data_IF_465213609256
#
_entry.id   IF_465213609256
#
_cell.length_a   1.000
_cell.length_b   1.000
_cell.length_c   1.000
_cell.angle_alpha   90.00
_cell.angle_beta   90.00
_cell.angle_gamma   90.00
#
_symmetry.space_group_name_H-M   'P 1'
#
loop_
_entity.id
_entity.type
_entity.pdbx_description
1 polymer ?
#
# COMPACT_ATOMS: atom_id res chain seq x y z
N UNK A 1 -51.38 35.85 -24.53
CA UNK A 1 -49.81 36.55 -25.12
C UNK A 1 -48.66 36.65 -24.29
N UNK A 2 -47.07 36.73 -24.81
CA UNK A 2 -46.57 37.00 -23.45
C UNK A 2 -45.33 35.59 -24.03
N UNK A 3 -44.51 35.65 -24.93
CA UNK A 3 -43.61 34.68 -25.32
C UNK A 3 -42.74 35.18 -24.10
N UNK A 4 -41.57 34.46 -23.64
CA UNK A 4 -40.17 34.26 -23.02
C UNK A 4 -39.23 33.72 -23.31
N UNK A 5 -38.50 33.72 -24.34
CA UNK A 5 -37.51 33.06 -25.28
C UNK A 5 -36.58 33.04 -23.92
N UNK A 6 -35.96 31.95 -23.87
CA UNK A 6 -34.53 31.22 -24.44
C UNK A 6 -33.54 31.79 -22.99
N UNK A 7 -33.28 30.85 -21.95
CA UNK A 7 -32.14 30.85 -21.14
C UNK A 7 -31.30 29.46 -21.72
N UNK A 8 -30.03 29.84 -22.13
CA UNK A 8 -29.06 29.01 -22.27
C UNK A 8 -28.91 27.84 -21.58
N UNK A 9 -28.40 26.60 -22.24
CA UNK A 9 -28.37 24.94 -21.35
C UNK A 9 -26.77 25.60 -21.65
N UNK A 10 -25.95 26.50 -20.57
CA UNK A 10 -23.91 26.43 -20.87
C UNK A 10 -23.73 25.19 -19.98
N UNK A 11 -24.12 23.79 -20.97
CA UNK A 11 -23.13 22.54 -20.63
C UNK A 11 -21.90 22.85 -20.56
N UNK A 12 -21.58 22.99 -19.74
CA UNK A 12 -20.19 22.93 -18.65
C UNK A 12 -19.77 21.31 -18.75
N UNK A 13 -19.51 20.62 -20.14
CA UNK A 13 -18.76 19.44 -19.77
C UNK A 13 -17.74 19.42 -19.09
N UNK A 14 -17.65 19.51 -17.58
CA UNK A 14 -16.47 19.71 -16.81
C UNK A 14 -16.46 18.05 -16.18
N UNK A 15 -16.16 17.44 -17.10
CA UNK A 15 -15.71 16.03 -16.56
C UNK A 15 -14.75 15.72 -16.52
N UNK A 16 -14.70 15.78 -14.62
CA UNK A 16 -13.53 15.74 -13.65
C UNK A 16 -13.11 14.21 -14.25
N UNK A 17 -12.04 14.05 -14.57
CA UNK A 17 -11.38 12.76 -15.27
C UNK A 17 -10.93 12.29 -13.93
N UNK A 18 -11.45 11.13 -12.96
CA UNK A 18 -10.69 10.20 -12.61
C UNK A 18 -10.81 10.96 -10.70
N UNK A 19 -11.49 12.02 -10.18
CA UNK A 19 -11.20 12.03 -8.61
C UNK A 19 -12.75 11.18 -8.38
N UNK A 20 -13.12 11.30 -6.90
CA UNK A 20 -14.01 10.67 -6.35
C UNK A 20 -15.44 11.59 -6.65
N UNK A 21 -16.29 10.97 -6.81
CA UNK A 21 -17.57 12.05 -6.82
C UNK A 21 -17.72 12.88 -6.07
N UNK A 22 -17.14 13.08 -5.23
CA UNK A 22 -17.23 14.49 -4.46
C UNK A 22 -15.52 15.39 -4.67
N UNK A 23 -15.58 15.96 -5.05
CA UNK A 23 -14.54 16.74 -5.44
C UNK A 23 -14.52 17.58 -4.54
N UNK A 24 -13.29 18.23 -3.57
CA UNK A 24 -13.21 19.81 -2.85
C UNK A 24 -12.38 19.98 -3.91
N UNK A 25 -12.87 21.12 -4.54
CA UNK A 25 -12.23 22.38 -5.24
C UNK A 25 -11.12 23.02 -4.24
N UNK A 26 -10.09 22.92 -5.04
CA UNK A 26 -9.01 24.42 -4.20
C UNK A 26 -8.28 23.62 -3.03
N UNK A 27 -7.50 24.86 -2.91
CA UNK A 27 -6.63 24.86 -1.64
C UNK A 27 -7.01 24.59 -0.25
N UNK A 28 -6.66 23.30 0.51
CA UNK A 28 -7.08 22.90 1.05
C UNK A 28 -6.55 23.75 2.73
N UNK A 29 -7.19 23.96 3.56
CA UNK A 29 -7.07 24.82 4.56
C UNK A 29 -5.84 23.78 5.29
N UNK A 30 -5.21 24.08 5.72
CA UNK A 30 -4.31 23.68 6.73
C UNK A 30 -4.87 23.50 7.91
N UNK A 31 -5.47 22.27 8.07
CA UNK A 31 -6.37 22.09 9.13
C UNK A 31 -5.33 21.94 10.19
N UNK A 32 -5.63 22.58 11.39
CA UNK A 32 -5.35 22.01 13.23
C UNK A 32 -3.61 22.53 13.00
N UNK A 33 -3.41 22.89 14.05
CA UNK A 33 -1.86 23.80 14.64
C UNK A 33 -1.42 23.01 15.25
N UNK A 34 -1.10 21.31 15.54
CA UNK A 34 -0.17 21.02 15.76
C UNK A 34 1.04 20.88 15.63
N UNK A 35 2.20 21.08 16.58
CA UNK A 35 3.37 21.21 15.86
C UNK A 35 3.56 19.79 15.66
N UNK A 36 3.97 19.31 14.79
CA UNK A 36 4.46 17.89 14.07
C UNK A 36 5.48 17.49 14.71
N UNK A 37 5.61 16.21 15.37
CA UNK A 37 7.20 15.93 15.68
C UNK A 37 8.43 15.12 14.76
N UNK A 38 7.34 14.98 13.44
CA UNK A 38 8.09 14.38 11.81
C UNK A 38 7.15 15.02 10.87
N UNK A 39 7.76 15.48 9.65
CA UNK A 39 7.18 15.68 8.36
C UNK A 39 7.30 15.09 6.95
N UNK A 40 6.49 13.98 6.30
CA UNK A 40 6.99 13.44 5.55
C UNK A 40 5.99 14.55 4.43
N UNK A 41 7.23 14.69 2.85
CA UNK A 41 6.64 15.41 2.22
C UNK A 41 6.45 14.64 0.79
N UNK A 42 5.31 14.55 -0.02
CA UNK A 42 5.32 13.60 -1.19
C UNK A 42 4.31 14.05 -1.99
N UNK A 43 4.68 13.73 -3.38
CA UNK A 43 4.16 13.52 -4.35
C UNK A 43 3.54 12.60 -5.55
N UNK A 44 3.08 12.69 -6.53
CA UNK A 44 3.05 11.78 -7.38
C UNK A 44 3.35 11.62 -8.51
N UNK A 45 3.91 10.25 -8.77
CA UNK A 45 4.39 10.22 -10.00
C UNK A 45 3.50 9.15 -10.66
N UNK A 46 3.46 9.74 -12.18
CA UNK A 46 2.51 8.33 -13.09
C UNK A 46 3.43 7.62 -14.18
N UNK A 47 4.69 7.86 -14.11
CA UNK A 47 5.39 7.84 -15.83
C UNK A 47 6.54 6.42 -14.86
N UNK A 48 6.17 6.19 -13.49
CA UNK A 48 7.10 5.04 -13.26
C UNK A 48 7.61 3.97 -14.34
N UNK A 49 7.99 2.99 -13.95
CA UNK A 49 8.26 1.47 -14.76
C UNK A 49 8.75 0.45 -13.96
N UNK A 50 8.49 -1.05 -14.01
CA UNK A 50 8.88 -2.08 -13.39
C UNK A 50 9.61 -2.93 -13.95
N UNK A 51 10.20 -3.73 -14.46
CA UNK A 51 11.00 -4.84 -15.02
C UNK A 51 10.23 -6.46 -14.44
N UNK A 52 9.67 -6.85 -15.34
CA UNK A 52 9.38 -8.50 -14.93
C UNK A 52 10.35 -9.35 -15.50
N UNK A 53 10.58 -10.37 -15.01
CA UNK A 53 11.24 -10.95 -15.26
C UNK A 53 11.65 -12.46 -16.34
N UNK A 54 10.38 -11.84 -17.05
CA UNK A 54 9.94 -11.85 -18.65
C UNK A 54 10.38 -11.10 -19.71
N UNK A 55 10.78 -9.81 -18.99
CA UNK A 55 11.65 -9.03 -19.68
C UNK A 55 10.94 -7.92 -20.24
N UNK A 56 9.24 -7.97 -20.20
CA UNK A 56 8.75 -7.08 -20.27
C UNK A 56 8.74 -5.75 -18.91
N UNK A 57 8.30 -4.30 -19.57
CA UNK A 57 8.14 -3.30 -18.37
C UNK A 57 6.82 -3.17 -17.99
N UNK A 58 6.31 -3.02 -17.02
CA UNK A 58 4.73 -2.71 -16.78
C UNK A 58 4.40 -1.17 -15.97
N UNK A 59 4.10 -0.04 -16.47
CA UNK A 59 3.84 1.16 -16.14
C UNK A 59 3.80 0.87 -14.55
N UNK A 60 4.07 1.73 -14.03
CA UNK A 60 3.57 1.55 -12.54
C UNK A 60 3.41 3.61 -11.91
N UNK A 61 2.23 3.72 -10.90
CA UNK A 61 1.87 5.38 -10.72
C UNK A 61 2.96 4.74 -8.85
N UNK A 62 2.94 6.04 -8.43
CA UNK A 62 3.48 6.16 -6.91
C UNK A 62 3.45 7.31 -6.09
N UNK A 63 4.29 7.55 -5.14
CA UNK A 63 4.21 8.28 -4.48
C UNK A 63 6.18 8.52 -4.21
N UNK A 64 6.26 9.40 -4.51
CA UNK A 64 7.65 10.41 -4.45
C UNK A 64 8.06 10.91 -3.27
N UNK A 65 9.49 11.23 -2.77
CA UNK A 65 9.60 11.84 -1.37
C UNK A 65 9.83 13.27 -1.99
N UNK A 66 9.43 14.46 -1.38
CA UNK A 66 9.39 15.97 -1.89
C UNK A 66 8.25 16.15 -2.38
N UNK A 67 8.51 17.45 -3.17
CA UNK A 67 6.80 18.45 -3.82
C UNK A 67 6.95 17.92 -5.15
N UNK A 68 7.60 17.94 -6.27
CA UNK A 68 8.40 17.47 -7.70
C UNK A 68 7.75 16.18 -8.11
N UNK A 69 6.48 15.82 -7.84
CA UNK A 69 5.91 14.76 -8.74
C UNK A 69 5.69 14.71 -10.01
N UNK A 70 5.59 14.33 -11.22
CA UNK A 70 4.75 13.95 -12.32
C UNK A 70 5.08 12.85 -12.98
N UNK A 71 5.25 13.17 -14.42
CA UNK A 71 5.42 11.59 -15.51
C UNK A 71 6.81 11.25 -15.35
N UNK A 72 7.81 11.80 -14.47
CA UNK A 72 8.63 10.90 -14.48
C UNK A 72 8.13 9.60 -13.79
N UNK A 73 9.39 8.70 -13.27
CA UNK A 73 9.36 7.38 -13.04
C UNK A 73 9.98 7.80 -11.17
N UNK A 74 9.52 7.10 -10.38
CA UNK A 74 9.64 7.68 -8.83
C UNK A 74 9.76 5.33 -8.12
N UNK A 75 10.29 5.36 -7.06
CA UNK A 75 10.49 4.33 -6.30
C UNK A 75 9.29 3.33 -6.02
N UNK A 76 8.92 2.13 -6.59
CA UNK A 76 8.20 1.18 -6.24
C UNK A 76 8.59 0.12 -5.69
N UNK A 77 7.53 -0.69 -5.00
CA UNK A 77 6.39 0.33 -3.85
C UNK A 77 7.20 2.04 -3.59
N UNK A 78 5.82 2.86 -3.39
CA UNK A 78 6.50 3.69 -3.17
C UNK A 78 6.78 4.08 -1.47
N UNK A 79 7.29 5.00 -1.03
CA UNK A 79 8.75 4.98 0.19
C UNK A 79 7.98 5.09 1.27
N UNK A 80 8.83 3.62 2.21
CA UNK A 80 7.79 3.62 3.02
C UNK A 80 7.72 4.86 3.98
N UNK A 81 6.50 5.01 4.96
CA UNK A 81 6.91 5.84 6.21
C UNK A 81 7.19 4.97 7.44
N UNK A 82 7.79 5.71 8.14
CA UNK A 82 8.34 4.94 9.19
C UNK A 82 8.66 5.89 10.89
N UNK A 83 7.38 5.90 11.61
CA UNK A 83 7.56 6.55 12.86
C UNK A 83 7.30 5.76 14.35
N UNK A 84 7.41 6.88 15.31
CA UNK A 84 7.26 6.11 16.45
C UNK A 84 6.18 6.12 17.01
N UNK A 85 5.18 5.37 18.23
CA UNK A 85 4.39 5.31 18.91
C UNK A 85 4.27 6.79 19.67
N UNK A 86 3.15 7.29 19.53
CA UNK A 86 2.73 8.86 20.06
C UNK A 86 3.04 9.88 19.41
N UNK A 87 3.78 9.52 18.35
CA UNK A 87 4.13 10.77 17.30
C UNK A 87 3.05 11.18 16.89
N UNK A 88 2.97 12.80 16.76
CA UNK A 88 2.18 13.42 15.42
C UNK A 88 2.75 13.71 14.51
N UNK A 89 1.74 13.11 13.06
CA UNK A 89 3.27 13.24 11.95
C UNK A 89 2.29 14.17 11.48
N UNK A 90 2.76 14.64 10.61
CA UNK A 90 2.23 16.04 9.41
C UNK A 90 2.62 15.10 7.78
N UNK A 91 1.72 14.71 6.95
CA UNK A 91 2.30 14.40 5.43
C UNK A 91 1.44 15.02 4.67
N UNK A 92 2.65 16.43 4.71
CA UNK A 92 2.57 17.25 3.46
C UNK A 92 2.79 16.69 1.96
N UNK A 93 1.22 16.51 1.10
CA UNK A 93 1.07 15.91 -0.17
C UNK A 93 0.76 17.51 -0.80
N UNK A 94 1.40 17.19 -2.20
CA UNK A 94 1.54 17.90 -3.28
C UNK A 94 1.16 17.37 -4.30
N UNK A 95 -0.05 17.25 -5.32
CA UNK A 95 -0.83 17.04 -6.79
C UNK A 95 -0.73 17.97 -7.49
N UNK A 96 -0.38 19.06 -7.15
CA UNK A 96 0.06 20.01 -8.18
C UNK A 96 0.35 19.67 -9.68
N UNK A 97 -0.24 20.60 -10.59
CA UNK A 97 0.32 19.84 -12.04
C UNK A 97 -0.39 18.57 -12.42
N UNK A 98 -0.71 18.00 -11.70
CA UNK A 98 -1.30 16.41 -12.23
C UNK A 98 -2.63 16.63 -12.71
N UNK A 99 -3.04 15.84 -14.02
CA UNK A 99 -4.33 15.84 -14.46
C UNK A 99 -5.81 15.25 -13.78
N UNK A 100 -4.93 14.14 -13.05
CA UNK A 100 -5.89 13.29 -11.94
C UNK A 100 -5.38 14.09 -10.33
N UNK A 101 -6.77 13.76 -9.67
CA UNK A 101 -7.09 13.87 -7.98
C UNK A 101 -6.11 12.57 -7.42
N UNK A 102 -5.39 12.86 -6.73
CA UNK A 102 -5.06 12.01 -5.52
C UNK A 102 -5.10 12.02 -4.13
N UNK A 103 -5.18 11.20 -3.39
CA UNK A 103 -5.11 11.01 -2.03
C UNK A 103 -4.21 10.38 -1.43
N UNK A 104 -4.08 10.63 -0.10
CA UNK A 104 -3.35 9.73 0.85
C UNK A 104 -3.97 9.15 2.16
N UNK A 105 -4.33 8.21 1.64
CA UNK A 105 -5.10 6.99 2.94
C UNK A 105 -3.97 6.36 3.64
N UNK A 106 -3.88 6.90 5.03
CA UNK A 106 -3.07 5.94 6.34
C UNK A 106 -4.03 5.07 6.65
N UNK A 107 -4.03 3.31 6.28
CA UNK A 107 -4.63 2.63 6.58
C UNK A 107 -4.46 1.66 7.78
N UNK A 108 -5.65 2.14 8.31
CA UNK A 108 -5.17 1.66 9.57
C UNK A 108 -4.60 2.55 10.55
N UNK A 109 -4.72 3.55 10.15
CA UNK A 109 -4.52 5.09 11.15
C UNK A 109 -6.16 5.14 11.14
N UNK A 110 -6.35 5.29 12.77
CA UNK A 110 -7.83 6.36 12.41
C UNK A 110 -7.51 7.95 12.98
N UNK A 111 -7.85 9.21 11.99
CA UNK A 111 -7.30 10.26 12.19
C UNK A 111 -8.86 10.96 11.74
N UNK A 112 -8.97 12.35 12.25
CA UNK A 112 -10.19 12.70 11.83
C UNK A 112 -10.46 12.64 10.01
N UNK A 113 -12.38 12.67 9.76
CA UNK A 113 -12.74 12.59 8.65
C UNK A 113 -11.28 13.45 7.63
N UNK A 114 -11.21 14.49 7.07
CA UNK A 114 -10.73 15.58 7.42
C UNK A 114 -9.06 15.11 6.61
N UNK A 115 -8.63 14.29 7.22
CA UNK A 115 -7.22 14.11 7.66
C UNK A 115 -6.91 12.13 7.00
N UNK A 116 -8.14 11.38 6.52
CA UNK A 116 -8.06 10.11 6.89
C UNK A 116 -8.05 9.87 4.67
N UNK A 117 -7.79 10.91 3.85
CA UNK A 117 -7.47 10.67 2.53
C UNK A 117 -8.97 10.02 1.83
N UNK A 118 -10.19 9.38 2.45
CA UNK A 118 -10.78 8.99 1.84
C UNK A 118 -11.85 9.80 0.97
N UNK A 119 -11.98 10.08 -0.26
CA UNK A 119 -12.45 10.84 -0.99
C UNK A 119 -14.00 10.86 -0.92
N UNK A 120 -14.25 9.81 -0.78
CA UNK A 120 -15.96 9.51 -0.52
C UNK A 120 -16.55 10.23 0.80
N UNK A 121 -15.82 10.48 2.08
CA UNK A 121 -16.16 10.90 3.14
C UNK A 121 -15.35 11.82 3.44
N UNK A 122 -14.53 12.52 2.77
CA UNK A 122 -13.69 13.87 2.97
C UNK A 122 -14.11 14.42 1.52
N UNK A 123 -12.17 14.52 0.85
CA UNK A 123 -12.37 15.27 -0.52
C UNK A 123 -10.75 14.74 -1.33
N UNK A 124 -11.13 14.68 -2.35
CA UNK A 124 -9.69 14.66 -3.03
C UNK A 124 -9.12 15.82 -2.93
N UNK A 125 -7.81 15.37 -2.94
CA UNK A 125 -7.19 17.07 -3.32
C UNK A 125 -6.36 17.09 -4.75
N UNK A 126 -6.38 18.53 -4.75
CA UNK A 126 -5.86 19.57 -6.15
C UNK A 126 -5.20 20.36 -5.67
N UNK A 127 -3.90 20.06 -5.87
CA UNK A 127 -2.95 21.11 -5.26
C UNK A 127 -1.98 20.60 -4.22
N UNK A 128 -2.07 20.89 -2.72
CA UNK A 128 -1.21 20.49 -1.26
C UNK A 128 -2.03 20.84 -0.44
N UNK A 129 -2.26 19.41 0.55
CA UNK A 129 -2.62 19.32 1.74
C UNK A 129 -1.91 18.92 2.71
N UNK A 130 -1.90 18.90 3.74
CA UNK A 130 -1.18 18.19 4.67
C UNK A 130 -2.14 17.49 5.73
N UNK A 131 -2.41 16.25 5.63
CA UNK A 131 -2.96 15.36 6.55
C UNK A 131 -2.10 15.41 8.02
N UNK A 132 -3.09 15.60 9.12
CA UNK A 132 -2.80 15.38 10.24
C UNK A 132 -2.83 13.91 11.26
N UNK A 133 -1.81 13.46 11.53
CA UNK A 133 -2.81 12.36 12.42
C UNK A 133 -1.55 11.55 13.10
N UNK A 134 -1.88 11.25 13.99
CA UNK A 134 -1.37 10.24 15.37
C UNK A 134 -0.66 8.76 15.58
N UNK A 135 0.69 8.63 15.51
CA UNK A 135 0.67 7.26 15.51
C UNK A 135 0.15 6.83 16.80
N UNK A 136 -1.00 6.26 16.89
CA UNK A 136 -1.48 5.73 17.94
C UNK A 136 -0.78 4.22 18.56
N UNK A 137 -0.30 3.76 17.83
CA UNK A 137 -0.14 2.26 18.22
C UNK A 137 0.97 1.46 17.74
N UNK A 138 2.01 0.75 17.96
CA UNK A 138 3.31 0.46 17.35
C UNK A 138 2.66 -0.72 16.53
N UNK A 139 3.13 -1.02 15.40
CA UNK A 139 2.34 -1.92 14.38
C UNK A 139 3.09 -1.44 12.79
N UNK A 140 1.99 -2.66 12.16
CA UNK A 140 2.31 -2.98 10.82
C UNK A 140 0.75 -1.86 9.55
N UNK A 141 1.35 -1.17 9.44
CA UNK A 141 -0.18 -0.75 8.68
C UNK A 141 0.39 -0.51 6.65
N UNK A 142 -0.24 0.38 5.73
CA UNK A 142 0.13 1.00 5.27
C UNK A 142 -0.53 2.45 4.41
N UNK A 143 -0.12 3.21 3.30
CA UNK A 143 -0.68 3.71 2.75
C UNK A 143 -1.05 3.77 1.39
N UNK A 144 -1.85 4.63 1.01
CA UNK A 144 -2.52 4.38 -0.39
C UNK A 144 -3.30 5.33 -0.98
N UNK A 145 -3.22 5.79 -2.10
CA UNK A 145 -4.34 6.28 -3.04
C UNK A 145 -5.89 6.00 -2.91
N UNK A 146 -6.77 6.67 -2.59
CA UNK A 146 -8.46 6.05 -2.30
C UNK A 146 -8.83 6.84 -2.71
N UNK A 147 -8.38 7.89 -4.28
CA UNK A 147 -9.08 8.47 -5.32
C UNK A 147 -9.33 7.49 -6.33
N UNK A 148 -10.29 7.07 -6.55
CA UNK A 148 -10.56 5.67 -7.37
C UNK A 148 -9.80 4.62 -7.43
N UNK A 149 -9.75 4.36 -6.55
CA UNK A 149 -9.10 3.10 -5.32
C UNK A 149 -8.66 2.47 -6.29
N UNK A 150 -9.94 1.52 -6.91
CA UNK A 150 -9.47 0.38 -7.91
C UNK A 150 -8.36 0.52 -8.87
N UNK A 151 -8.55 1.79 -9.47
CA UNK A 151 -6.94 1.75 -10.66
C UNK A 151 -5.40 1.99 -9.87
N UNK A 152 -6.33 3.21 -9.07
CA UNK A 152 -5.06 3.79 -8.65
C UNK A 152 -3.92 2.77 -7.70
N UNK A 153 -4.76 1.61 -6.63
CA UNK A 153 -4.19 1.13 -5.96
C UNK A 153 -3.48 -0.27 -6.73
N UNK A 154 -4.02 -0.92 -7.99
CA UNK A 154 -3.61 -1.19 -9.07
C UNK A 154 -2.17 -0.83 -9.94
N UNK A 155 -2.53 0.55 -9.68
CA UNK A 155 -1.56 1.05 -10.84
C UNK A 155 -0.25 1.12 -9.35
N UNK A 156 -0.30 0.93 -8.43
CA UNK A 156 0.84 0.55 -7.24
C UNK A 156 1.22 1.82 -6.45
N UNK A 157 0.15 2.69 -6.31
CA UNK A 157 0.19 3.82 -5.59
C UNK A 157 -0.19 3.48 -4.12
N UNK A 158 0.76 3.10 -3.74
CA UNK A 158 0.73 2.57 -2.18
C UNK A 158 2.34 1.84 -1.75
N UNK A 159 2.85 2.41 -0.10
CA UNK A 159 3.66 2.05 0.15
C UNK A 159 3.58 1.70 1.93
N UNK A 160 4.20 1.03 2.91
CA UNK A 160 4.59 0.35 3.98
C UNK A 160 4.17 1.35 4.57
N UNK A 161 3.85 1.42 6.15
CA UNK A 161 3.77 2.21 6.84
C UNK A 161 4.19 1.73 8.23
N UNK A 162 4.93 2.06 9.36
CA UNK A 162 5.93 1.41 9.95
C UNK A 162 5.34 2.37 11.23
N UNK A 163 4.42 1.86 12.60
CA UNK A 163 5.20 2.25 13.55
C UNK A 163 5.72 1.70 14.35
N UNK A 164 7.08 1.74 15.03
CA UNK A 164 8.01 1.72 15.82
C UNK A 164 7.47 2.02 17.45
N UNK A 165 8.01 1.11 18.31
CA UNK A 165 7.70 1.69 19.74
C UNK A 165 8.12 2.25 20.13
N UNK A 166 7.75 3.72 20.86
CA UNK A 166 7.65 4.62 21.05
C UNK A 166 9.24 4.71 22.37
N UNK A 167 9.70 4.37 22.58
CA UNK A 167 11.61 4.31 23.21
C UNK A 167 12.01 3.39 22.03
N UNK A 168 11.79 3.51 20.89
CA UNK A 168 12.39 2.70 19.98
C UNK A 168 13.25 1.55 19.56
N UNK A 169 12.75 0.72 20.64
CA UNK A 169 13.47 -0.81 20.86
C UNK A 169 12.76 -1.88 19.63
N UNK A 170 13.95 -2.43 19.20
CA UNK A 170 13.59 -3.36 18.22
C UNK A 170 12.34 -4.31 18.25
N UNK A 171 10.89 -3.83 18.25
CA UNK A 171 10.00 -4.64 18.86
C UNK A 171 8.97 -4.72 17.76
N UNK A 172 8.26 -5.83 17.74
CA UNK A 172 6.95 -6.02 16.60
C UNK A 172 5.81 -5.06 17.50
N UNK A 173 6.21 -4.67 17.97
CA UNK A 173 4.93 -3.46 18.63
C UNK A 173 5.70 -3.11 20.55
N UNK A 174 4.42 -2.38 21.37
CA UNK A 174 5.53 -1.78 22.31
C UNK A 174 4.87 -2.48 22.98
N UNK A 175 5.82 -3.13 23.98
CA UNK A 175 6.02 -4.73 25.08
C UNK A 175 5.73 -5.55 24.42
N UNK A 176 5.80 -6.10 22.99
CA UNK A 176 5.78 -6.81 22.00
C UNK A 176 7.13 -7.99 21.90
N UNK A 177 7.13 -8.88 20.98
CA UNK A 177 8.40 -9.47 20.80
C UNK A 177 9.74 -8.77 20.41
N UNK A 178 10.93 -8.64 20.98
CA UNK A 178 11.46 -8.45 20.04
C UNK A 178 12.25 -9.38 19.04
N UNK A 179 12.95 -8.36 18.15
CA UNK A 179 13.54 -9.47 16.83
C UNK A 179 14.99 -8.67 16.34
N UNK A 180 15.99 -9.58 15.87
CA UNK A 180 17.04 -9.49 15.40
C UNK A 180 17.02 -9.37 14.09
N UNK A 181 16.09 -9.62 13.18
CA UNK A 181 16.35 -9.30 11.62
C UNK A 181 14.43 -8.94 11.43
N UNK A 182 14.55 -8.19 10.28
CA UNK A 182 13.16 -7.42 10.12
C UNK A 182 12.86 -7.84 8.39
N UNK A 183 11.75 -8.45 8.12
CA UNK A 183 11.56 -8.31 6.86
C UNK A 183 10.36 -7.84 6.54
N UNK A 184 10.22 -6.79 5.56
CA UNK A 184 8.56 -6.09 5.15
C UNK A 184 8.25 -6.30 3.59
N UNK A 185 7.20 -7.64 3.72
CA UNK A 185 6.73 -7.58 2.49
C UNK A 185 5.41 -7.24 2.28
N UNK A 186 5.74 -6.17 1.10
CA UNK A 186 3.72 -5.91 0.19
C UNK A 186 4.05 -6.90 -0.75
N UNK A 187 3.09 -7.62 -0.52
CA UNK A 187 2.58 -9.09 -1.21
C UNK A 187 1.63 -8.06 -2.79
N UNK A 188 1.27 -8.19 -3.83
CA UNK A 188 0.68 -7.86 -4.99
C UNK A 188 0.56 -8.26 -6.06
N UNK A 189 -0.22 -8.29 -6.68
CA UNK A 189 -0.73 -9.02 -8.11
C UNK A 189 -0.77 -7.69 -9.11
N UNK A 190 -0.24 -8.00 -10.58
CA UNK A 190 -0.68 -6.91 -11.40
C UNK A 190 -1.10 -7.86 -12.81
N UNK A 191 -2.57 -7.20 -12.91
CA UNK A 191 -3.15 -6.94 -14.43
C UNK A 191 -2.25 -6.01 -15.53
N UNK A 192 -1.56 -6.20 -16.01
CA UNK A 192 -0.82 -5.39 -16.97
C UNK A 192 -1.83 -5.10 -17.87
N UNK A 193 -2.74 -5.65 -18.66
CA UNK A 193 -3.90 -4.66 -19.30
C UNK A 193 -4.69 -3.95 -18.27
N UNK A 194 -4.94 -3.62 -17.21
CA UNK A 194 -5.06 -2.48 -16.61
C UNK A 194 -4.54 -1.48 -16.02
N UNK A 195 -3.26 -1.75 -16.14
CA UNK A 195 -1.44 -0.94 -16.56
C UNK A 195 -1.68 -0.53 -17.56
N UNK A 196 -2.36 -0.85 -18.81
CA UNK A 196 -2.01 -0.37 -19.94
C UNK A 196 -4.10 0.75 -20.24
N UNK A 197 -4.64 0.61 -19.54
CA UNK A 197 -6.04 1.13 -19.45
C UNK A 197 -5.66 3.02 -19.41
N UNK A 198 -5.25 3.10 -18.19
CA UNK A 198 -4.39 4.27 -17.58
C UNK A 198 -5.58 5.26 -17.35
N UNK A 199 -6.00 6.02 -18.58
CA UNK A 199 -6.54 7.08 -18.57
C UNK A 199 -8.14 6.78 -19.33
N UNK A 200 -8.48 5.65 -19.00
CA UNK A 200 -10.03 4.92 -20.14
C UNK A 200 -10.64 4.65 -18.76
N UNK A 201 -10.33 4.36 -17.26
CA UNK A 201 -10.68 3.79 -16.33
C UNK A 201 -11.76 5.08 -15.62
N UNK A 202 -12.97 4.95 -16.02
CA UNK A 202 -13.95 5.74 -15.39
C UNK A 202 -14.15 5.74 -14.06
N UNK A 203 -14.45 6.66 -13.52
CA UNK A 203 -14.67 7.49 -11.95
C UNK A 203 -16.22 6.97 -12.05
N UNK A 204 -16.89 7.20 -10.77
CA UNK A 204 -17.94 7.18 -10.43
C UNK A 204 -19.20 6.94 -11.56
N UNK A 205 -19.48 5.82 -11.01
CA UNK A 205 -20.80 5.54 -11.76
C UNK A 205 -20.72 5.30 -13.27
N UNK A 206 -20.25 4.54 -14.05
CA UNK A 206 -19.65 4.28 -15.18
C UNK A 206 -18.99 3.10 -15.24
N UNK A 207 -18.86 1.98 -16.59
CA UNK A 207 -18.14 0.61 -16.30
C UNK A 207 -16.75 1.21 -16.85
N UNK A 208 -16.13 1.12 -15.75
CA UNK A 208 -14.55 1.47 -16.37
C UNK A 208 -13.46 0.12 -16.70
N UNK A 209 -14.43 -0.88 -16.88
CA UNK A 209 -13.59 -2.08 -17.41
C UNK A 209 -13.19 -2.73 -16.84
N UNK A 210 -13.49 -2.65 -15.21
CA UNK A 210 -12.18 -3.09 -13.91
C UNK A 210 -13.07 -4.01 -13.16
N UNK A 211 -14.10 -4.78 -13.61
CA UNK A 211 -14.80 -5.59 -13.20
C UNK A 211 -14.10 -6.88 -13.21
N UNK A 212 -13.06 -7.09 -14.04
CA UNK A 212 -12.58 -8.53 -14.00
C UNK A 212 -11.32 -8.60 -14.17
N UNK A 213 -10.36 -8.41 -12.90
CA UNK A 213 -9.31 -8.37 -12.66
C UNK A 213 -8.70 -10.22 -13.13
N UNK A 214 -7.52 -10.20 -14.07
CA UNK A 214 -6.91 -10.99 -14.31
C UNK A 214 -5.64 -10.99 -14.40
N UNK A 215 -5.20 -11.03 -13.41
CA UNK A 215 -3.46 -10.68 -12.77
C UNK A 215 -2.02 -11.34 -13.51
N UNK A 216 -1.36 -11.08 -14.30
CA UNK A 216 -0.26 -12.00 -15.53
C UNK A 216 0.74 -11.78 -14.11
N UNK A 217 1.26 -11.10 -13.26
CA UNK A 217 2.16 -10.62 -12.65
C UNK A 217 2.22 -10.67 -10.94
N UNK A 218 2.64 -11.27 -9.97
CA UNK A 218 2.63 -11.53 -8.89
C UNK A 218 3.97 -11.13 -8.08
N UNK A 219 3.82 -10.08 -7.25
CA UNK A 219 5.63 -9.16 -6.63
C UNK A 219 5.44 -9.49 -5.23
N UNK A 220 6.54 -9.34 -4.45
CA UNK A 220 6.56 -9.08 -3.44
C UNK A 220 7.54 -7.49 -3.04
N UNK A 221 7.04 -6.78 -2.78
CA UNK A 221 7.83 -5.39 -2.46
C UNK A 221 8.64 -5.12 -3.88
N UNK A 222 7.59 -4.79 -4.91
CA UNK A 222 8.03 -4.36 -6.09
C UNK A 222 8.95 -5.17 -6.99
N UNK A 223 9.22 -6.12 -6.46
CA UNK A 223 9.98 -7.36 -7.37
C UNK A 223 9.23 -8.66 -7.54
N UNK A 224 9.07 -8.97 -8.92
CA UNK A 224 8.59 -10.37 -9.08
C UNK A 224 8.86 -11.78 -9.04
N UNK A 225 7.64 -12.66 -8.31
CA UNK A 225 7.80 -13.31 -7.79
C UNK A 225 8.11 -14.46 -8.74
N UNK A 226 8.30 -14.66 -9.69
CA UNK A 226 8.64 -15.73 -10.47
C UNK A 226 10.40 -16.28 -10.16
N UNK A 227 11.21 -15.09 -9.80
CA UNK A 227 12.43 -15.26 -10.15
C UNK A 227 13.34 -14.47 -9.41
N UNK A 228 13.51 -13.25 -9.84
CA UNK A 228 14.35 -12.16 -9.22
C UNK A 228 14.00 -11.83 -7.21
N UNK A 229 12.72 -12.39 -6.82
CA UNK A 229 12.22 -11.91 -5.36
C UNK A 229 13.02 -13.48 -4.56
N UNK A 230 13.58 -14.36 -4.98
CA UNK A 230 14.29 -15.76 -4.66
C UNK A 230 15.84 -14.33 -4.11
N UNK A 231 16.33 -14.04 -4.51
CA UNK A 231 17.68 -13.14 -4.39
C UNK A 231 17.55 -11.97 -4.10
N UNK A 232 16.87 -11.32 -4.32
CA UNK A 232 16.93 -9.58 -4.27
C UNK A 232 16.78 -9.52 -2.83
N UNK A 233 17.84 -8.92 -2.05
CA UNK A 233 17.84 -8.55 -0.62
C UNK A 233 16.90 -7.50 -0.28
N UNK A 234 15.65 -7.04 -1.09
CA UNK A 234 14.93 -6.44 -0.45
C UNK A 234 13.63 -7.33 0.05
N UNK A 235 13.61 -8.59 -0.43
CA UNK A 235 12.86 -9.35 -0.37
C UNK A 235 13.26 -10.85 0.51
N UNK A 236 14.46 -11.02 -0.30
CA UNK A 236 15.31 -12.57 0.50
C UNK A 236 15.04 -12.08 1.63
N UNK A 237 15.27 -13.05 2.83
CA UNK A 237 16.08 -12.87 3.99
C UNK A 237 17.28 -13.83 4.40
N UNK A 238 17.95 -13.42 5.27
CA UNK A 238 19.20 -14.00 5.96
C UNK A 238 19.08 -14.26 7.34
N UNK A 239 18.85 -15.20 8.01
CA UNK A 239 19.01 -14.79 9.85
C UNK A 239 20.01 -16.16 9.92
N UNK A 240 20.25 -15.76 11.40
CA UNK A 240 21.35 -16.93 11.99
C UNK A 240 20.29 -17.78 12.60
N UNK A 241 20.71 -19.12 12.73
CA UNK A 241 19.95 -19.99 13.77
C UNK A 241 20.22 -19.33 14.78
N UNK A 242 18.75 -19.08 15.84
CA UNK A 242 18.37 -18.84 17.08
C UNK A 242 18.28 -17.19 17.04
N UNK A 243 18.10 -16.27 15.92
CA UNK A 243 17.90 -15.21 15.88
C UNK A 243 16.57 -15.23 15.63
N UNK A 244 15.75 -14.23 16.07
CA UNK A 244 14.25 -13.82 15.65
C UNK A 244 14.68 -13.02 14.24
N UNK A 245 13.14 -13.30 13.57
CA UNK A 245 12.75 -12.79 12.63
C UNK A 245 11.35 -11.96 12.47
N UNK A 246 11.48 -10.53 12.12
CA UNK A 246 9.90 -10.23 12.18
C UNK A 246 9.66 -10.25 10.96
N UNK A 247 8.54 -10.92 10.06
CA UNK A 247 8.20 -9.87 8.77
C UNK A 247 6.74 -9.69 9.31
N UNK A 248 6.63 -8.41 8.66
CA UNK A 248 6.19 -7.55 8.47
C UNK A 248 5.28 -7.69 6.94
N UNK A 249 3.65 -8.39 7.19
CA UNK A 249 3.37 -8.93 5.74
C UNK A 249 2.27 -8.02 5.88
N UNK A 250 2.03 -7.52 4.45
CA UNK A 250 1.03 -6.62 3.85
C UNK A 250 0.55 -7.37 2.78
N UNK A 251 -0.90 -7.56 2.46
CA UNK A 251 -1.47 -7.80 1.19
C UNK A 251 -2.28 -6.67 0.75
N UNK A 252 -1.28 -6.09 -0.13
CA UNK A 252 -1.86 -4.78 -0.93
C UNK A 252 -2.00 -4.81 -2.24
N UNK A 253 -2.46 -6.30 -2.42
CA UNK A 253 -3.05 -6.06 -3.63
C UNK A 253 -5.16 -6.78 -3.20
N UNK A 254 -5.68 -7.58 -4.68
CA UNK A 254 -7.00 -7.62 -4.24
C UNK A 254 -7.38 -8.95 -4.11
N UNK A 255 -6.46 -9.87 -4.30
CA UNK A 255 -6.63 -11.49 -4.70
C UNK A 255 -6.08 -11.60 -3.02
N UNK A 256 -7.10 -12.66 -2.27
CA UNK A 256 -6.55 -13.39 -1.08
C UNK A 256 -5.88 -13.88 -1.37
N UNK A 257 -4.83 -14.10 -0.04
CA UNK A 257 -3.54 -14.76 -0.17
C UNK A 257 -3.46 -15.51 0.86
N UNK A 258 -2.41 -16.65 0.66
CA UNK A 258 -1.93 -17.73 1.46
C UNK A 258 -0.53 -17.66 1.29
N UNK A 259 0.19 -17.31 2.33
CA UNK A 259 1.72 -17.54 2.39
C UNK A 259 2.22 -18.68 2.93
N UNK A 260 2.89 -19.35 2.45
CA UNK A 260 3.30 -20.76 2.64
C UNK A 260 4.74 -20.60 3.08
N UNK A 261 4.86 -21.07 4.88
CA UNK A 261 6.53 -20.60 4.74
C UNK A 261 7.56 -21.51 4.68
N UNK A 262 7.23 -22.46 3.71
CA UNK A 262 8.12 -23.40 3.30
C UNK A 262 8.58 -24.51 4.76
N UNK A 263 8.09 -25.06 5.38
CA UNK A 263 8.50 -25.81 6.07
C UNK A 263 8.66 -25.05 7.79
N UNK A 264 8.65 -23.61 7.82
CA UNK A 264 8.71 -23.18 8.97
C UNK A 264 7.86 -22.60 9.49
N UNK A 265 7.68 -22.39 11.15
CA UNK A 265 7.07 -22.00 11.85
C UNK A 265 6.90 -20.76 12.39
N UNK A 266 5.86 -19.61 12.24
CA UNK A 266 6.21 -18.23 12.67
C UNK A 266 4.55 -18.86 13.56
N UNK A 267 4.62 -17.53 14.74
CA UNK A 267 4.17 -17.00 15.86
C UNK A 267 2.88 -15.80 14.61
N UNK A 268 1.97 -15.58 14.84
CA UNK A 268 1.17 -14.32 14.35
C UNK A 268 1.28 -13.48 16.03
N UNK A 269 1.64 -12.40 15.59
CA UNK A 269 1.96 -11.80 16.99
C UNK A 269 0.63 -10.59 17.00
N UNK A 270 0.46 -9.97 15.75
CA UNK A 270 -0.36 -8.92 15.53
C UNK A 270 -1.17 -8.74 13.74
N UNK A 271 -2.13 -8.43 14.34
CA UNK A 271 -3.00 -8.68 13.29
C UNK A 271 -3.42 -6.91 13.22
N UNK A 272 -3.24 -6.18 11.57
CA UNK A 272 -3.69 -5.03 11.40
C UNK A 272 -3.34 -3.80 12.65
N UNK A 273 -2.32 -4.26 12.75
CA UNK A 273 -1.33 -3.22 13.79
C UNK A 273 -1.93 -3.33 15.31
N UNK A 274 -2.63 -4.38 15.72
CA UNK A 274 -2.97 -4.37 16.97
C UNK A 274 -2.31 -6.20 17.83
N UNK A 275 -1.96 -5.60 18.41
CA UNK A 275 -1.41 -7.08 18.92
C UNK A 275 -2.49 -8.04 19.05
N UNK A 276 -2.21 -9.17 18.95
CA UNK A 276 -3.33 -10.36 19.31
C UNK A 276 -3.24 -10.60 21.09
N UNK A 277 -4.10 -10.71 21.29
CA UNK A 277 -4.32 -11.33 23.12
C UNK A 277 -3.45 -12.52 23.22
N UNK A 278 -3.74 -13.37 22.15
CA UNK A 278 -2.83 -14.58 22.39
C UNK A 278 -1.88 -15.17 20.95
N UNK A 279 -0.81 -15.31 21.08
CA UNK A 279 0.11 -15.75 19.56
C UNK A 279 -0.40 -16.92 19.15
N UNK A 280 -0.51 -16.91 17.59
CA UNK A 280 -1.32 -18.32 17.02
C UNK A 280 -0.23 -19.12 16.41
N UNK A 281 0.64 -20.22 16.24
CA UNK A 281 1.51 -20.71 15.40
C UNK A 281 0.88 -21.36 14.20
N UNK A 282 1.39 -21.20 13.45
CA UNK A 282 1.03 -21.75 11.55
C UNK A 282 2.14 -21.61 10.97
N UNK A 283 2.44 -22.39 10.05
CA UNK A 283 2.95 -22.87 8.84
C UNK A 283 2.57 -22.02 7.77
N UNK A 284 1.37 -21.26 7.62
CA UNK A 284 0.94 -21.04 6.72
C UNK A 284 -0.62 -19.57 7.28
N UNK A 285 -0.46 -18.31 6.50
CA UNK A 285 -1.34 -17.34 7.05
C UNK A 285 -2.04 -17.18 5.59
N UNK A 286 -3.55 -17.10 5.88
CA UNK A 286 -4.54 -16.58 5.20
C UNK A 286 -4.67 -14.78 5.23
N UNK A 287 -4.97 -14.42 4.34
CA UNK A 287 -5.47 -12.92 3.97
C UNK A 287 -6.08 -12.31 2.95
N UNK A 288 -6.89 -11.53 3.50
CA UNK A 288 -7.83 -10.68 2.36
C UNK A 288 -6.88 -9.31 2.26
N UNK A 289 -7.73 -8.82 1.01
CA UNK A 289 -6.92 -7.76 0.68
C UNK A 289 -7.18 -6.64 1.90
N UNK A 290 -5.67 -5.92 2.08
CA UNK A 290 -5.61 -5.04 3.06
C UNK A 290 -5.41 -5.53 4.21
N UNK A 291 -5.48 -6.22 4.79
CA UNK A 291 -4.94 -7.24 6.02
C UNK A 291 -3.57 -6.83 5.66
N UNK A 292 -3.02 -6.73 7.24
CA UNK A 292 -1.52 -7.04 7.81
C UNK A 292 -1.17 -8.21 8.51
N UNK A 293 0.22 -8.87 8.61
CA UNK A 293 0.28 -9.69 10.22
C UNK A 293 1.68 -8.96 10.17
N UNK A 294 1.62 -9.23 11.75
CA UNK A 294 2.97 -9.64 12.33
C UNK A 294 3.27 -10.94 12.49
N UNK A 295 4.41 -11.56 11.78
CA UNK A 295 4.97 -12.86 12.22
C UNK A 295 6.36 -12.85 12.63
N UNK A 296 6.57 -13.49 13.82
CA UNK A 296 8.09 -13.98 14.43
C UNK A 296 8.47 -15.12 13.96
N UNK A 297 9.21 -15.46 14.12
CA UNK A 297 9.73 -16.77 13.74
C UNK A 297 11.73 -16.82 14.10
N UNK A 298 11.78 -17.93 15.19
CA UNK A 298 12.95 -17.81 15.44
C UNK A 298 13.67 -19.71 15.17
N UNK A 299 13.77 -19.74 13.46
CA UNK A 299 14.69 -20.85 13.18
C UNK A 299 15.52 -21.28 13.87
N UNK A 300 15.93 -22.64 13.81
CA UNK A 300 16.88 -23.25 14.59
C UNK A 300 17.99 -24.50 13.44
N UNK A 301 17.27 -24.51 13.05
CA UNK A 301 17.68 -25.74 11.54
C UNK A 301 18.45 -24.61 10.36
N UNK A 302 19.55 -25.20 10.32
CA UNK A 302 20.07 -24.21 9.06
C UNK A 302 19.75 -25.16 7.37
N UNK A 303 19.66 -23.47 6.73
CA UNK A 303 18.80 -24.22 5.17
C UNK A 303 17.98 -23.32 4.77
N UNK A 304 17.82 -23.24 3.54
CA UNK A 304 17.23 -22.19 2.35
C UNK A 304 16.07 -22.91 1.91
N UNK A 305 14.96 -22.14 2.78
CA UNK A 305 13.34 -22.36 2.86
C UNK A 305 12.67 -21.19 2.14
N UNK A 306 12.21 -21.98 0.49
CA UNK A 306 11.28 -21.36 0.15
C UNK A 306 9.91 -20.46 0.50
N UNK A 307 9.33 -19.71 0.97
CA UNK A 307 8.19 -18.69 1.17
C UNK A 307 7.53 -19.19 -0.11
N UNK A 308 6.43 -18.98 -0.09
CA UNK A 308 5.58 -19.08 -1.49
C UNK A 308 4.46 -18.45 -0.64
N UNK A 309 3.98 -17.00 -1.51
CA UNK A 309 2.49 -16.65 -1.49
C UNK A 309 1.85 -16.79 -2.99
N UNK A 310 0.54 -17.76 -2.20
CA UNK A 310 0.20 -18.13 -2.88
C UNK A 310 -1.76 -16.64 -3.64
N UNK A 311 -1.67 -16.75 -4.41
CA UNK A 311 -3.54 -15.70 -4.65
C UNK A 311 -3.77 -16.10 -5.43
N UNK A 312 -5.16 -16.27 -4.79
CA UNK A 312 -6.54 -17.29 -4.47
C UNK A 312 -7.68 -16.29 -5.53
N UNK A 313 -8.29 -17.05 -5.85
CA UNK A 313 -9.66 -16.78 -6.46
C UNK A 313 -10.43 -17.06 -5.44
N UNK A 314 -10.94 -15.48 -5.81
CA UNK A 314 -12.02 -14.94 -4.68
C UNK A 314 -13.39 -16.01 -3.80
N UNK A 315 -14.11 -16.77 -4.92
CA UNK A 315 -15.11 -17.50 -4.49
C UNK A 315 -14.14 -18.68 -4.46
N UNK A 316 -13.66 -19.15 -5.56
CA UNK A 316 -13.54 -20.89 -5.29
C UNK A 316 -12.26 -21.18 -4.50
N UNK A 317 -11.56 -20.06 -4.03
CA UNK A 317 -10.15 -20.46 -3.79
C UNK A 317 -9.13 -21.59 -4.09
N UNK A 318 -9.30 -20.98 -6.05
CA UNK A 318 -7.99 -21.73 -6.95
C UNK A 318 -6.76 -20.64 -6.89
N UNK A 319 -5.83 -21.45 -6.68
CA UNK A 319 -4.43 -20.41 -7.12
C UNK A 319 -4.63 -20.24 -8.55
N UNK A 320 -4.18 -18.76 -8.42
CA UNK A 320 -4.30 -17.71 -9.70
C UNK A 320 -2.96 -17.55 -10.19
N UNK A 321 -1.87 -17.32 -9.16
CA UNK A 321 -0.87 -17.19 -9.50
C UNK A 321 0.40 -17.42 -8.26
N UNK A 322 1.56 -17.15 -8.21
CA UNK A 322 2.31 -17.53 -6.87
C UNK A 322 3.54 -16.46 -7.24
N UNK A 323 4.18 -16.08 -6.09
CA UNK A 323 4.93 -15.51 -6.11
C UNK A 323 5.80 -15.95 -4.90
N UNK A 324 7.60 -16.09 -5.20
CA UNK A 324 8.30 -17.36 -4.43
C UNK A 324 9.51 -15.83 -3.71
N UNK A 325 10.09 -16.29 -2.64
CA UNK A 325 11.11 -15.51 -2.19
C UNK A 325 11.80 -16.36 -1.23
N UNK A 326 12.90 -16.27 -0.49
CA UNK A 326 13.65 -17.01 0.06
C UNK A 326 13.88 -16.82 1.69
N UNK A 327 13.89 -17.40 2.75
CA UNK A 327 14.28 -17.25 4.17
C UNK A 327 15.80 -18.30 3.99
N UNK A 328 16.68 -17.75 4.32
CA UNK A 328 18.15 -18.57 4.37
C UNK A 328 18.83 -18.50 5.87
N UNK A 329 18.66 -19.49 6.48
CA UNK A 329 19.52 -19.97 7.75
C UNK A 329 20.53 -20.32 7.81
N UNK A 330 21.18 -19.80 8.76
CA UNK A 330 23.07 -19.88 8.57
C UNK A 330 23.45 -20.72 9.60
#
# INVERSE_FOLDING_TARGET
>A
MGMGSGGGMGGGMGGGMGGGCFTYPGAPATPGIVTPHVTFVRSVYMGGSIRMDDGRNVTVWGFTDGSSGGMMGGPFPSPPIRVREGQIVHTRFTNQGMMWLHTIHHHGIEPSSENDGVGHTSFDVDGTYTYQWRASHAGTYFYHCHTNTVLHAEMGMYGALIVDPANGERRAFSNGPAYDVEAIWACDEIDSSWHSKSWDAGTCGGDAGLNNLNADYFIITGIDGKTSALTDPRVAVTVNRGQTLLIRYINAGYYPQRLDLGGLSASIVASDGRALPTPVTVTSVRTTSAERYDLILKPTVAGTYTVVVNYLHWVTGAVRGQARTRITVK
#
